data_IF_445593843565
#
_entry.id   IF_445593843565
#
_cell.length_a   1.000
_cell.length_b   1.000
_cell.length_c   1.000
_cell.angle_alpha   90.00
_cell.angle_beta   90.00
_cell.angle_gamma   90.00
#
_symmetry.space_group_name_H-M   'P 1'
#
loop_
_entity.id
_entity.type
_entity.pdbx_description
1 polymer ?
#
# COMPACT_ATOMS: atom_id res chain seq x y z
N UNK A 1 -16.81 19.36 -20.08
CA UNK A 1 -16.00 18.26 -19.04
C UNK A 1 -15.60 18.61 -18.01
N UNK A 2 -16.41 17.85 -17.23
CA UNK A 2 -16.36 17.54 -15.64
C UNK A 2 -15.04 17.56 -15.00
N UNK A 3 -14.93 18.44 -13.97
CA UNK A 3 -12.82 18.73 -13.16
C UNK A 3 -13.11 17.80 -12.05
N UNK A 4 -12.74 16.64 -11.72
CA UNK A 4 -12.02 15.91 -11.05
C UNK A 4 -10.47 16.21 -10.29
N UNK A 5 -11.16 17.09 -9.54
CA UNK A 5 -9.83 16.68 -7.93
C UNK A 5 -9.13 15.58 -7.42
N UNK A 6 -8.06 14.74 -7.99
CA UNK A 6 -7.33 13.61 -6.97
C UNK A 6 -6.44 13.94 -5.76
N UNK A 7 -7.07 13.78 -4.71
CA UNK A 7 -5.88 13.89 -3.12
C UNK A 7 -5.49 13.00 -2.85
N UNK A 8 -4.28 12.87 -3.12
CA UNK A 8 -3.16 11.77 -3.05
C UNK A 8 -2.24 12.14 -1.83
N UNK A 9 -2.72 11.49 -0.96
CA UNK A 9 -1.40 11.70 0.63
C UNK A 9 0.02 11.09 0.08
N UNK A 10 0.68 11.57 0.90
CA UNK A 10 2.42 11.51 0.75
C UNK A 10 2.79 10.78 1.63
N UNK A 11 2.22 9.82 1.71
CA UNK A 11 2.76 8.41 3.10
C UNK A 11 2.56 7.55 2.33
N UNK A 12 3.77 7.14 1.80
CA UNK A 12 3.88 5.87 0.87
C UNK A 12 3.55 5.78 -0.21
N UNK A 13 3.45 4.85 -0.80
CA UNK A 13 3.45 4.42 -2.36
C UNK A 13 2.02 3.71 -2.38
N UNK A 14 1.37 3.50 -1.30
CA UNK A 14 0.14 2.72 -1.27
C UNK A 14 -1.00 3.91 -2.27
N UNK A 15 -1.15 5.18 -1.80
CA UNK A 15 -2.42 6.33 -1.75
C UNK A 15 -1.56 6.77 -3.67
N UNK A 16 -0.67 6.38 -3.67
CA UNK A 16 -0.04 7.09 -4.95
C UNK A 16 -0.78 5.75 -6.77
N UNK A 17 -0.43 4.28 -6.01
CA UNK A 17 -0.60 3.87 -6.41
C UNK A 17 -2.06 3.21 -6.52
N UNK A 18 -2.93 3.33 -5.20
CA UNK A 18 -4.31 3.13 -5.97
C UNK A 18 -5.11 4.30 -6.56
N UNK A 19 -4.84 5.54 -6.78
CA UNK A 19 -5.14 6.37 -7.32
C UNK A 19 -4.71 6.28 -8.68
N UNK A 20 -3.73 5.61 -8.74
CA UNK A 20 -2.72 5.54 -10.62
C UNK A 20 -4.03 4.46 -11.31
N UNK A 21 -4.15 3.66 -10.34
CA UNK A 21 -5.02 2.29 -10.95
C UNK A 21 -6.51 3.20 -11.21
N UNK A 22 -7.06 3.81 -10.27
CA UNK A 22 -8.04 4.49 -10.51
C UNK A 22 -8.17 5.30 -11.73
N UNK A 23 -7.34 6.13 -11.90
CA UNK A 23 -7.20 7.38 -13.01
C UNK A 23 -7.29 6.98 -14.06
N UNK A 24 -6.36 5.43 -14.63
CA UNK A 24 -6.73 4.75 -15.64
C UNK A 24 -8.03 4.18 -16.28
N UNK A 25 -8.53 3.55 -14.83
CA UNK A 25 -10.04 3.25 -15.35
C UNK A 25 -10.73 4.39 -15.60
N UNK A 26 -11.04 5.50 -15.10
CA UNK A 26 -11.22 6.61 -15.57
C UNK A 26 -11.05 7.20 -16.45
N UNK A 27 -9.84 7.20 -17.06
CA UNK A 27 -10.01 7.44 -18.43
C UNK A 27 -10.25 6.30 -19.68
N UNK A 28 -10.09 4.92 -19.56
CA UNK A 28 -10.54 3.93 -20.37
C UNK A 28 -12.08 4.01 -20.19
N UNK A 29 -12.79 4.44 -18.93
CA UNK A 29 -14.10 4.26 -19.34
C UNK A 29 -14.96 6.25 -19.67
N UNK A 30 -14.38 7.14 -19.35
CA UNK A 30 -15.03 8.29 -19.37
C UNK A 30 -14.16 9.55 -20.49
N UNK A 31 -13.16 8.72 -20.97
CA UNK A 31 -12.47 9.48 -21.78
C UNK A 31 -12.03 11.13 -21.61
N UNK A 32 -12.78 12.24 -22.90
CA UNK A 32 -13.07 13.17 -22.75
C UNK A 32 -13.78 14.20 -21.96
N UNK A 33 -14.76 13.34 -21.34
CA UNK A 33 -15.77 13.88 -20.52
C UNK A 33 -15.00 13.97 -19.26
N UNK A 34 -13.84 13.72 -18.73
CA UNK A 34 -13.28 14.05 -17.48
C UNK A 34 -12.16 14.96 -17.75
N UNK A 35 -11.86 15.61 -16.73
CA UNK A 35 -10.60 16.42 -16.56
C UNK A 35 -9.29 15.64 -15.08
N UNK A 36 -8.72 15.04 -15.13
CA UNK A 36 -8.25 15.32 -13.75
C UNK A 36 -6.94 16.11 -13.44
N UNK A 37 -6.87 16.63 -11.95
CA UNK A 37 -6.15 17.36 -11.09
C UNK A 37 -5.62 16.73 -10.17
N UNK A 38 -4.00 16.40 -9.92
CA UNK A 38 -3.94 15.98 -8.57
C UNK A 38 -3.04 16.87 -8.05
N UNK A 39 -3.41 17.08 -6.23
CA UNK A 39 -2.65 17.25 -5.52
C UNK A 39 -1.89 16.43 -4.69
N UNK A 40 -0.68 16.66 -4.58
CA UNK A 40 0.16 15.99 -3.03
C UNK A 40 1.15 16.81 -2.88
N UNK A 41 2.60 16.30 -2.14
CA UNK A 41 3.81 16.72 -1.89
C UNK A 41 4.95 15.87 -1.82
N UNK A 42 6.34 16.24 -1.72
CA UNK A 42 7.31 15.95 -1.78
C UNK A 42 7.32 14.49 -3.06
N UNK A 43 7.84 13.69 -2.60
CA UNK A 43 8.44 12.50 -3.30
C UNK A 43 6.80 11.77 -4.36
N UNK A 44 5.72 12.03 -3.79
CA UNK A 44 4.42 11.59 -4.53
C UNK A 44 4.49 12.68 -5.98
N UNK A 45 4.75 14.06 -5.35
CA UNK A 45 3.85 15.24 -6.42
C UNK A 45 5.13 15.13 -7.33
N UNK A 46 6.96 14.56 -7.10
CA UNK A 46 7.71 14.44 -8.13
C UNK A 46 6.92 12.99 -9.05
N UNK A 47 6.63 12.05 -8.39
CA UNK A 47 6.38 10.75 -9.37
C UNK A 47 4.98 11.17 -10.28
N UNK A 48 4.12 12.14 -9.70
CA UNK A 48 2.97 12.36 -10.80
C UNK A 48 3.08 13.22 -11.67
N UNK A 49 4.47 13.92 -11.31
CA UNK A 49 4.83 14.82 -12.34
C UNK A 49 5.33 13.94 -13.62
N UNK A 50 6.22 13.02 -12.74
CA UNK A 50 6.96 12.36 -13.84
C UNK A 50 5.70 11.51 -15.09
N UNK A 51 4.53 10.60 -13.80
CA UNK A 51 3.76 10.12 -14.80
C UNK A 51 3.37 10.77 -15.83
N UNK A 52 2.57 12.15 -15.89
CA UNK A 52 2.31 13.22 -16.65
C UNK A 52 2.69 14.34 -16.97
N UNK A 53 3.56 14.29 -17.62
CA UNK A 53 5.11 14.89 -18.15
C UNK A 53 4.31 16.28 -18.93
N UNK A 54 2.78 16.04 -19.38
CA UNK A 54 2.25 16.61 -20.65
C UNK A 54 1.32 17.70 -19.70
N UNK A 55 0.70 17.51 -18.73
CA UNK A 55 -0.12 17.75 -18.03
C UNK A 55 -0.14 18.40 -16.06
N UNK A 56 1.53 19.18 -16.26
CA UNK A 56 2.28 19.49 -15.22
C UNK A 56 0.96 20.76 -14.59
N UNK A 57 0.54 21.36 -15.58
CA UNK A 57 -0.52 22.81 -14.97
C UNK A 57 -1.57 21.99 -14.28
N UNK A 58 -1.73 20.46 -13.72
CA UNK A 58 -3.13 20.18 -12.92
C UNK A 58 -2.46 19.28 -12.10
N UNK A 59 -1.12 19.62 -12.01
CA UNK A 59 -0.53 18.57 -10.89
C UNK A 59 -0.23 20.02 -9.67
N UNK A 60 -0.75 19.88 -8.68
CA UNK A 60 -0.69 20.96 -7.42
C UNK A 60 0.40 19.96 -6.22
N UNK A 61 1.56 21.14 -5.65
CA UNK A 61 1.85 20.92 -4.95
C UNK A 61 1.69 21.63 -3.46
N UNK A 62 1.14 20.95 -2.45
CA UNK A 62 0.62 21.08 -1.57
C UNK A 62 0.78 20.63 -0.23
N UNK A 63 1.82 21.02 0.73
CA UNK A 63 2.02 20.19 1.64
C UNK A 63 1.30 19.74 2.53
N UNK A 64 1.02 18.61 3.10
CA UNK A 64 0.16 18.18 3.35
C UNK A 64 0.40 17.38 4.66
N UNK A 65 -0.44 17.78 5.76
CA UNK A 65 0.72 17.29 7.56
C UNK A 65 0.29 15.74 7.25
N UNK A 66 1.82 15.61 7.81
CA UNK A 66 2.44 14.25 7.96
C UNK A 66 3.03 14.07 9.25
N UNK A 67 2.78 12.73 9.91
CA UNK A 67 3.51 12.23 11.24
C UNK A 67 5.16 12.29 11.31
N UNK A 68 5.93 12.62 12.16
CA UNK A 68 7.41 12.83 12.05
C UNK A 68 7.81 11.22 12.03
N UNK A 69 8.92 10.55 11.40
CA UNK A 69 9.39 9.31 11.59
C UNK A 69 10.28 9.20 12.83
N UNK A 70 10.27 8.10 13.93
CA UNK A 70 11.34 7.70 14.66
C UNK A 70 11.94 7.05 14.15
N UNK A 71 12.86 6.28 15.10
CA UNK A 71 13.83 4.81 14.97
C UNK A 71 13.00 3.86 14.36
N UNK A 72 11.91 4.00 15.11
CA UNK A 72 10.60 2.47 14.57
C UNK A 72 9.21 2.85 14.03
N UNK A 73 9.49 3.60 12.90
CA UNK A 73 8.66 4.26 12.16
C UNK A 73 7.65 5.21 12.59
N UNK A 74 6.17 5.80 12.41
CA UNK A 74 5.67 7.10 13.06
C UNK A 74 5.99 7.19 14.47
N UNK A 75 6.62 8.43 14.96
CA UNK A 75 6.65 8.87 16.10
C UNK A 75 5.76 9.84 16.91
N UNK A 76 4.76 9.30 17.80
CA UNK A 76 3.43 10.33 18.08
C UNK A 76 4.48 11.06 19.00
N UNK A 77 4.83 11.17 19.66
CA UNK A 77 5.84 11.85 21.16
C UNK A 77 6.43 13.19 20.17
N UNK A 78 7.52 12.71 18.87
CA UNK A 78 7.96 13.94 17.90
C UNK A 78 6.74 14.31 17.26
N UNK A 79 5.93 13.87 17.00
CA UNK A 79 5.13 14.11 16.19
C UNK A 79 3.76 15.32 16.91
N UNK A 80 3.87 15.07 18.53
CA UNK A 80 2.88 15.78 19.45
C UNK A 80 3.69 17.11 19.72
N UNK A 81 4.74 16.86 19.83
CA UNK A 81 5.62 17.92 20.38
C UNK A 81 6.07 18.90 18.86
N UNK A 82 5.61 18.18 17.95
CA UNK A 82 5.86 19.01 16.41
C UNK A 82 4.58 19.83 16.53
N UNK A 83 4.12 19.91 16.95
CA UNK A 83 2.32 20.23 17.07
C UNK A 83 2.54 21.37 16.94
N UNK A 84 3.22 22.02 18.09
CA UNK A 84 3.55 24.05 18.40
C UNK A 84 4.78 24.19 18.26
N UNK A 85 5.97 23.37 18.00
CA UNK A 85 7.57 23.61 17.90
C UNK A 85 7.85 22.96 16.76
N UNK A 86 8.94 23.85 16.05
CA UNK A 86 9.79 23.01 14.77
C UNK A 86 10.79 22.10 15.18
N UNK A 87 10.40 21.03 14.62
CA UNK A 87 11.15 19.68 15.36
C UNK A 87 11.80 18.82 14.27
N UNK A 88 12.85 18.26 13.99
CA UNK A 88 13.76 17.63 12.84
C UNK A 88 14.08 18.31 11.55
N UNK A 89 13.94 19.37 11.49
CA UNK A 89 14.37 20.56 10.19
C UNK A 89 12.96 21.07 9.64
N UNK A 90 11.46 20.54 10.60
CA UNK A 90 10.36 20.70 9.89
C UNK A 90 9.52 21.79 10.62
N UNK A 91 8.75 22.43 10.03
CA UNK A 91 7.90 23.82 11.25
C UNK A 91 6.74 23.03 11.83
N UNK A 92 6.50 24.15 12.63
CA UNK A 92 5.25 23.46 13.49
C UNK A 92 4.07 23.12 12.61
N UNK A 93 3.49 21.90 13.03
CA UNK A 93 2.72 20.98 12.57
C UNK A 93 1.23 21.64 12.32
N UNK A 94 1.21 22.56 13.45
CA UNK A 94 0.06 23.98 13.40
C UNK A 94 0.22 25.02 11.96
N UNK A 95 1.42 25.30 11.92
CA UNK A 95 1.89 26.43 10.89
C UNK A 95 1.54 25.43 9.37
N UNK A 96 1.82 24.10 9.58
CA UNK A 96 1.65 23.47 8.10
C UNK A 96 0.41 23.03 7.86
N UNK A 97 -0.65 22.82 9.11
CA UNK A 97 -2.07 22.76 8.85
C UNK A 97 -2.82 23.89 8.06
N UNK A 98 -2.88 24.80 8.55
CA UNK A 98 -2.90 26.32 8.67
C UNK A 98 -3.05 26.51 6.61
N UNK A 99 -1.33 26.82 6.39
CA UNK A 99 -1.24 26.89 5.39
C UNK A 99 -1.68 25.98 3.92
N UNK A 100 -1.54 24.36 4.07
CA UNK A 100 -2.47 23.91 3.68
C UNK A 100 -3.63 23.96 3.51
N UNK A 101 -4.98 23.79 4.53
CA UNK A 101 -5.97 24.43 4.81
C UNK A 101 -6.33 25.37 3.60
N UNK A 102 -5.26 26.75 3.75
CA UNK A 102 -5.42 27.91 2.97
C UNK A 102 -5.17 27.66 1.39
N UNK A 103 -4.25 27.04 0.99
CA UNK A 103 -3.63 26.14 -0.63
C UNK A 103 -4.65 25.55 -1.25
N UNK A 104 -5.24 24.67 -0.22
CA UNK A 104 -6.14 23.56 -0.77
C UNK A 104 -7.57 24.55 -1.18
N UNK A 105 -7.65 25.60 0.28
CA UNK A 105 -9.34 26.55 -0.41
C UNK A 105 -8.79 27.23 -1.62
N UNK A 106 -7.79 27.99 -1.88
CA UNK A 106 -7.69 28.71 -3.11
C UNK A 106 -7.86 27.82 -3.89
N UNK A 107 -6.88 26.56 -4.05
CA UNK A 107 -7.16 25.09 -5.29
C UNK A 107 -9.02 24.77 -5.72
N UNK A 108 -9.82 24.85 -4.39
CA UNK A 108 -10.95 24.44 -4.82
C UNK A 108 -11.64 26.02 -5.78
N UNK A 109 -11.52 27.28 -5.23
CA UNK A 109 -11.83 28.47 -5.62
C UNK A 109 -11.61 28.15 -7.45
N UNK A 110 -10.16 28.30 -7.41
CA UNK A 110 -9.68 28.53 -8.51
C UNK A 110 -10.38 27.41 -9.55
N UNK A 111 -10.05 26.33 -9.61
CA UNK A 111 -10.60 25.00 -10.28
C UNK A 111 -11.95 24.71 -10.08
N UNK A 112 -12.95 24.58 -9.53
CA UNK A 112 -13.78 24.82 -9.25
C UNK A 112 -14.89 23.67 -9.57
N UNK A 113 -13.89 22.24 -8.62
CA UNK A 113 -14.07 21.08 -9.11
C UNK A 113 -15.46 20.16 -9.06
N UNK A 114 -16.19 19.32 -9.97
CA UNK A 114 -17.10 19.09 -10.02
C UNK A 114 -17.24 17.91 -8.94
N UNK A 115 -16.42 17.11 -8.56
CA UNK A 115 -15.79 15.96 -7.64
C UNK A 115 -14.76 16.31 -7.17
N UNK A 116 -14.74 15.70 -5.84
CA UNK A 116 -13.44 15.27 -5.39
C UNK A 116 -13.11 14.15 -4.66
N UNK A 117 -11.66 13.38 -5.00
CA UNK A 117 -11.09 12.41 -4.70
C UNK A 117 -10.29 12.29 -4.23
N UNK A 118 -10.15 11.82 -2.18
CA UNK A 118 -9.19 11.97 -1.75
C UNK A 118 -9.17 10.87 -1.05
N UNK A 119 -7.60 10.44 -1.20
CA UNK A 119 -7.04 9.32 -1.12
C UNK A 119 -6.04 9.37 0.09
N UNK A 120 -6.24 9.17 1.64
CA UNK A 120 -5.79 9.43 2.87
C UNK A 120 -5.56 11.01 3.78
N UNK A 121 -6.33 11.80 2.68
CA UNK A 121 -6.43 13.18 2.85
C UNK A 121 -7.39 13.75 3.52
N UNK A 122 -7.83 13.52 4.61
CA UNK A 122 -8.91 14.00 5.42
C UNK A 122 -9.48 15.18 5.72
N UNK A 123 -8.25 16.59 5.25
CA UNK A 123 -8.90 17.60 5.58
C UNK A 123 -9.64 18.24 4.01
N UNK A 124 -9.22 17.63 3.00
CA UNK A 124 -10.08 18.01 2.13
C UNK A 124 -11.51 17.98 2.01
N UNK A 125 -11.26 16.57 2.79
CA UNK A 125 -13.11 16.46 3.25
C UNK A 125 -14.02 17.78 3.70
N UNK A 126 -13.23 18.28 4.95
CA UNK A 126 -13.35 19.28 5.23
C UNK A 126 -13.99 20.50 4.28
N UNK A 127 -13.05 20.78 3.44
CA UNK A 127 -12.98 22.08 2.59
C UNK A 127 -13.86 21.67 1.36
N UNK A 128 -14.24 20.35 0.77
CA UNK A 128 -15.67 19.75 0.27
C UNK A 128 -16.77 20.39 0.55
N UNK A 129 -16.86 19.92 1.64
CA UNK A 129 -18.30 19.75 2.24
C UNK A 129 -18.55 21.60 2.85
N UNK A 130 -17.59 22.28 3.42
CA UNK A 130 -18.05 23.62 3.21
C UNK A 130 -17.89 24.61 2.10
N UNK A 131 -17.87 23.99 0.73
CA UNK A 131 -18.06 24.61 -0.30
C UNK A 131 -18.87 23.61 -1.25
N UNK A 132 -19.91 22.71 -0.49
CA UNK A 132 -20.76 22.05 -1.35
C UNK A 132 -20.48 21.14 -2.44
N UNK A 133 -18.86 20.59 -2.40
CA UNK A 133 -18.45 19.80 -3.47
C UNK A 133 -18.45 18.80 -3.07
N UNK A 134 -19.05 17.58 -3.96
CA UNK A 134 -19.30 15.81 -3.64
C UNK A 134 -17.78 15.97 -3.31
N UNK A 135 -17.63 14.64 -2.85
CA UNK A 135 -16.12 14.52 -1.93
C UNK A 135 -16.42 12.60 -2.10
N UNK A 136 -15.66 11.89 -2.78
CA UNK A 136 -15.05 10.44 -1.79
C UNK A 136 -14.14 10.33 -1.15
N UNK A 137 -14.22 9.72 -0.49
CA UNK A 137 -13.00 9.52 0.78
C UNK A 137 -12.63 8.23 0.34
N UNK A 138 -11.40 7.80 0.32
CA UNK A 138 -11.09 6.18 -0.08
C UNK A 138 -10.42 5.95 1.11
N UNK A 139 -10.33 4.75 1.63
CA UNK A 139 -9.85 4.21 2.77
C UNK A 139 -9.51 2.99 3.24
N UNK A 140 -8.99 2.16 3.89
CA UNK A 140 -8.69 1.20 4.62
C UNK A 140 -8.59 1.52 5.86
N UNK A 141 -9.10 2.67 6.62
CA UNK A 141 -8.63 2.90 7.85
C UNK A 141 -9.50 3.94 8.20
N UNK A 142 -10.94 3.76 9.50
CA UNK A 142 -11.50 4.74 10.10
C UNK A 142 -11.26 4.89 11.80
N UNK A 143 -11.61 3.89 12.21
CA UNK A 143 -11.32 3.56 14.03
C UNK A 143 -10.89 2.54 14.31
N UNK A 144 -9.00 2.32 13.53
CA UNK A 144 -8.49 0.97 14.28
C UNK A 144 -8.28 0.68 15.46
N UNK A 145 -8.37 -0.60 16.02
CA UNK A 145 -8.64 -1.21 17.04
C UNK A 145 -7.03 -0.68 17.26
N UNK A 146 -7.67 -0.29 18.87
CA UNK A 146 -6.22 0.07 19.02
C UNK A 146 -5.35 -1.10 20.46
N UNK A 147 -4.16 -1.46 20.56
CA UNK A 147 -4.07 -2.32 21.54
C UNK A 147 -3.85 -1.43 22.89
N UNK A 148 -3.87 -1.72 24.48
CA UNK A 148 -4.19 -1.32 25.43
C UNK A 148 -2.78 -0.34 25.70
N UNK A 149 -1.57 -0.56 25.37
CA UNK A 149 -0.42 0.26 25.42
C UNK A 149 -0.67 1.60 24.67
N UNK A 150 -1.76 1.59 23.53
CA UNK A 150 -1.88 3.28 22.56
C UNK A 150 -3.28 3.57 22.76
N UNK A 151 -4.14 3.86 23.89
CA UNK A 151 -5.21 4.00 24.15
C UNK A 151 -5.00 5.70 24.43
N UNK A 152 -4.05 6.57 24.76
CA UNK A 152 -3.33 7.78 24.09
C UNK A 152 -3.95 7.96 23.24
N UNK A 153 -3.85 7.52 21.73
CA UNK A 153 -4.39 7.85 20.30
C UNK A 153 -5.78 8.19 20.70
N UNK A 154 -6.61 7.62 20.71
CA UNK A 154 -7.85 7.79 20.80
C UNK A 154 -8.59 9.09 20.20
N UNK A 155 -8.02 10.35 21.23
CA UNK A 155 -8.71 11.20 20.64
C UNK A 155 -8.60 11.89 18.88
N UNK A 156 -7.26 11.27 18.94
CA UNK A 156 -6.66 11.74 17.34
C UNK A 156 -7.59 10.69 16.23
N UNK A 157 -7.86 9.67 17.06
CA UNK A 157 -8.36 8.98 16.26
C UNK A 157 -10.04 9.47 15.57
N UNK A 158 -10.70 9.97 16.65
CA UNK A 158 -11.85 10.23 16.83
C UNK A 158 -11.70 11.71 15.90
N UNK A 159 -10.69 12.78 15.94
CA UNK A 159 -10.67 13.42 15.13
C UNK A 159 -10.74 12.97 13.73
N UNK A 160 -9.60 12.25 13.85
CA UNK A 160 -9.46 11.82 12.15
C UNK A 160 -10.63 11.57 11.35
N UNK A 161 -11.38 10.83 12.07
CA UNK A 161 -12.68 9.69 11.77
C UNK A 161 -14.01 11.04 11.81
N UNK A 162 -13.85 11.86 12.31
CA UNK A 162 -14.66 12.80 11.87
C UNK A 162 -14.55 13.86 10.78
N UNK A 163 -13.30 13.54 10.47
CA UNK A 163 -13.37 14.80 9.33
C UNK A 163 -13.48 13.59 8.12
N UNK A 164 -13.42 12.33 8.25
CA UNK A 164 -13.34 11.16 7.04
C UNK A 164 -15.52 11.17 7.50
N UNK A 165 -15.99 11.33 8.12
CA UNK A 165 -17.29 11.17 8.21
C UNK A 165 -17.86 12.67 7.17
N UNK A 166 -17.39 13.86 7.30
CA UNK A 166 -17.58 14.53 6.33
C UNK A 166 -17.56 14.56 4.63
N UNK A 167 -17.10 12.97 4.23
CA UNK A 167 -17.52 12.86 3.11
C UNK A 167 -18.75 12.56 2.58
N UNK A 168 -18.96 13.12 1.07
CA UNK A 168 -20.39 12.67 0.75
C UNK A 168 -20.28 10.51 0.62
N UNK A 169 -19.09 10.31 -0.01
CA UNK A 169 -19.07 8.48 -0.18
C UNK A 169 -17.84 8.22 1.33
N UNK A 170 -17.94 7.37 1.11
CA UNK A 170 -16.52 6.02 2.00
C UNK A 170 -16.51 4.75 1.33
N UNK A 171 -15.60 5.16 0.04
CA UNK A 171 -15.45 3.83 -0.13
C UNK A 171 -13.88 3.28 0.31
N UNK A 172 -14.85 1.98 1.21
CA UNK A 172 -13.28 0.90 1.24
C UNK A 172 -12.66 -0.10 -0.02
N UNK A 173 -11.64 0.23 -0.15
CA UNK A 173 -10.76 -0.21 -1.45
C UNK A 173 -10.68 -1.91 -0.73
N UNK A 174 -11.83 -2.58 -0.27
CA UNK A 174 -11.61 -4.39 0.01
C UNK A 174 -12.91 -4.68 -0.44
N UNK A 175 -12.77 -5.71 0.02
CA UNK A 175 -14.16 -7.02 0.05
C UNK A 175 -14.52 -6.74 1.24
N UNK A 176 -16.49 -6.90 1.23
CA UNK A 176 -16.96 -6.43 2.03
C UNK A 176 -16.89 -7.66 3.20
N UNK A 177 -17.13 -7.57 4.10
CA UNK A 177 -16.94 -8.96 5.84
C UNK A 177 -17.80 -10.12 4.80
N UNK A 178 -17.09 -11.32 4.95
CA UNK A 178 -16.15 -11.42 6.14
C UNK A 178 -14.85 -11.39 5.37
N UNK A 179 -14.75 -10.84 4.60
CA UNK A 179 -13.81 -11.27 3.27
C UNK A 179 -12.74 -9.82 3.44
N UNK A 180 -13.27 -8.64 4.38
CA UNK A 180 -12.19 -7.48 4.76
C UNK A 180 -11.04 -7.67 5.29
N UNK A 181 -9.57 -7.58 4.44
CA UNK A 181 -8.51 -7.55 5.32
C UNK A 181 -8.29 -6.22 6.07
N UNK A 182 -8.73 -4.87 5.74
CA UNK A 182 -8.48 -4.12 6.94
C UNK A 182 -9.86 -4.15 7.89
N UNK A 183 -10.37 -5.16 8.29
CA UNK A 183 -11.77 -5.18 9.07
C UNK A 183 -11.14 -4.31 10.71
N UNK A 184 -10.38 -5.10 11.52
CA UNK A 184 -9.98 -4.53 12.60
C UNK A 184 -9.70 -3.21 12.37
N UNK A 185 -9.38 -2.13 11.18
CA UNK A 185 -8.94 -1.07 11.49
C UNK A 185 -10.02 -0.18 10.89
N UNK A 186 -11.29 -0.78 10.55
CA UNK A 186 -12.79 -0.21 10.28
C UNK A 186 -13.29 0.61 11.37
N UNK A 187 -14.07 -0.44 11.80
CA UNK A 187 -15.17 0.24 13.12
C UNK A 187 -15.99 1.25 13.10
N UNK A 188 -16.90 1.14 11.66
CA UNK A 188 -17.56 2.52 11.33
C UNK A 188 -18.59 2.46 12.37
N UNK A 189 -19.42 3.49 12.58
CA UNK A 189 -20.28 4.09 13.40
C UNK A 189 -21.34 4.00 12.82
N UNK A 190 -22.74 3.24 13.53
CA UNK A 190 -23.91 3.91 12.93
C UNK A 190 -24.57 4.70 11.92
N UNK A 191 -23.82 5.92 12.37
CA UNK A 191 -24.12 7.24 11.65
C UNK A 191 -23.87 7.02 9.73
N UNK A 192 -22.70 6.27 9.81
CA UNK A 192 -22.27 6.76 8.30
C UNK A 192 -22.07 5.50 7.54
N UNK A 193 -22.98 4.66 8.14
CA UNK A 193 -23.16 3.31 7.43
C UNK A 193 -23.15 3.38 6.09
N UNK A 194 -24.29 4.23 5.86
CA UNK A 194 -25.28 4.56 4.35
C UNK A 194 -24.04 4.60 3.50
N UNK A 195 -22.86 5.68 4.09
CA UNK A 195 -22.25 6.09 2.93
C UNK A 195 -20.97 5.12 2.89
N UNK A 196 -20.84 4.50 3.25
CA UNK A 196 -19.81 2.94 3.40
C UNK A 196 -20.09 2.12 2.22
N UNK A 197 -18.92 2.39 1.09
CA UNK A 197 -19.13 1.05 0.26
C UNK A 197 -18.14 0.36 -0.29
N UNK A 198 -18.39 -1.25 0.26
CA UNK A 198 -16.80 -1.55 -0.02
C UNK A 198 -17.23 -1.88 -1.75
N UNK A 199 -15.94 -1.35 -2.12
CA UNK A 199 -15.46 -2.11 -3.90
C UNK A 199 -14.92 -2.92 -4.27
N UNK A 200 -14.18 -3.72 -3.31
CA UNK A 200 -13.42 -4.78 -3.56
C UNK A 200 -11.57 -4.17 -3.74
N UNK A 201 -10.76 -4.92 -3.70
CA UNK A 201 -9.32 -4.29 -4.01
C UNK A 201 -9.56 -3.87 -5.33
N UNK A 202 -8.13 -2.49 -5.15
CA UNK A 202 -7.57 -1.68 -6.05
C UNK A 202 -6.84 -2.62 -7.35
N UNK A 203 -7.39 -2.92 -8.54
CA UNK A 203 -6.20 -4.03 -9.00
C UNK A 203 -6.17 -3.49 -10.58
N UNK A 204 -4.78 -3.39 -11.38
CA UNK A 204 -5.19 -3.24 -12.50
C UNK A 204 -5.98 -3.95 -13.27
N UNK A 205 -6.48 -4.84 -13.12
CA UNK A 205 -7.20 -5.99 -13.92
C UNK A 205 -6.07 -7.08 -14.22
N UNK A 206 -6.11 -8.27 -15.18
CA UNK A 206 -5.04 -8.89 -15.33
C UNK A 206 -4.01 -8.39 -16.20
N UNK A 207 -2.66 -9.03 -15.68
CA UNK A 207 -1.37 -8.54 -16.27
C UNK A 207 -1.29 -9.10 -17.55
N UNK A 208 -1.40 -8.63 -19.09
CA UNK A 208 -1.31 -9.37 -20.12
C UNK A 208 0.57 -9.74 -19.94
N UNK A 209 0.89 -10.56 -19.88
CA UNK A 209 2.34 -11.00 -20.43
C UNK A 209 2.68 -10.91 -22.11
N UNK A 210 3.05 -10.33 -22.46
CA UNK A 210 3.10 -9.56 -23.59
C UNK A 210 4.45 -9.27 -24.15
N UNK A 211 5.55 -9.53 -22.91
CA UNK A 211 6.73 -9.00 -23.28
C UNK A 211 7.85 -10.93 -23.09
N UNK A 212 9.10 -10.65 -23.95
CA UNK A 212 9.75 -11.72 -23.65
C UNK A 212 9.85 -11.74 -22.01
N UNK A 213 10.20 -13.08 -21.83
CA UNK A 213 11.11 -13.50 -20.20
C UNK A 213 12.27 -12.38 -19.53
N UNK A 214 11.97 -11.87 -18.94
CA UNK A 214 13.22 -11.14 -18.16
C UNK A 214 14.20 -12.27 -17.09
N UNK A 215 15.17 -11.93 -17.18
CA UNK A 215 16.27 -12.52 -16.66
C UNK A 215 15.78 -12.94 -15.16
N UNK A 216 15.37 -12.62 -14.42
CA UNK A 216 14.58 -12.84 -13.03
C UNK A 216 13.34 -14.12 -13.21
N UNK A 217 12.42 -13.89 -14.22
CA UNK A 217 11.84 -14.59 -14.28
C UNK A 217 12.30 -15.86 -15.06
N UNK A 218 13.20 -15.93 -16.14
CA UNK A 218 13.95 -17.66 -16.29
C UNK A 218 15.02 -17.95 -15.22
N UNK A 219 15.14 -16.96 -13.98
CA UNK A 219 15.78 -17.59 -13.06
C UNK A 219 14.92 -18.54 -11.72
N UNK A 220 13.10 -18.43 -11.96
CA UNK A 220 12.89 -18.23 -10.55
C UNK A 220 11.85 -19.20 -11.05
N UNK A 221 11.66 -19.66 -13.01
CA UNK A 221 11.18 -20.64 -12.96
C UNK A 221 11.50 -22.26 -13.17
N UNK A 222 12.91 -22.23 -13.20
CA UNK A 222 13.51 -23.75 -12.47
C UNK A 222 13.75 -23.77 -11.19
N UNK A 223 13.17 -23.27 -10.15
CA UNK A 223 13.59 -23.63 -9.01
C UNK A 223 11.84 -24.41 -8.39
N UNK A 224 11.97 -25.26 -7.18
CA UNK A 224 10.77 -25.89 -6.67
C UNK A 224 9.88 -24.75 -5.67
N UNK A 225 10.76 -24.00 -5.17
CA UNK A 225 10.46 -23.49 -3.91
C UNK A 225 10.90 -22.47 -3.68
N UNK A 226 10.71 -21.00 -3.33
CA UNK A 226 11.44 -19.84 -2.82
C UNK A 226 10.57 -18.57 -1.85
N UNK A 227 11.08 -18.24 -1.36
CA UNK A 227 10.03 -17.50 -0.22
C UNK A 227 9.92 -15.71 -0.92
N UNK A 228 9.12 -14.94 -1.27
CA UNK A 228 9.06 -13.62 -1.51
C UNK A 228 9.35 -12.88 -0.91
N UNK A 229 10.24 -11.96 -0.44
CA UNK A 229 10.68 -10.97 0.59
C UNK A 229 10.42 -9.34 0.26
N UNK A 230 9.32 -8.95 0.26
CA UNK A 230 9.14 -7.50 -0.18
C UNK A 230 9.79 -6.09 0.88
N UNK A 231 10.44 -5.32 0.59
CA UNK A 231 10.39 -4.48 1.30
C UNK A 231 9.71 -2.95 0.57
N UNK A 232 8.73 -2.79 1.17
CA UNK A 232 7.56 -1.53 0.84
C UNK A 232 7.61 -0.48 1.91
N UNK A 233 6.87 0.47 1.61
CA UNK A 233 6.96 1.65 2.55
C UNK A 233 8.10 3.07 2.41
N UNK A 234 8.27 4.01 3.39
CA UNK A 234 9.20 4.53 3.52
C UNK A 234 10.10 4.16 3.56
N UNK A 235 11.18 5.46 3.78
CA UNK A 235 12.29 5.01 3.87
C UNK A 235 12.84 4.77 5.29
N UNK A 236 12.67 5.09 6.92
CA UNK A 236 12.15 4.29 8.13
C UNK A 236 11.53 2.93 7.76
N UNK A 237 10.78 2.56 7.44
CA UNK A 237 10.04 1.27 7.25
C UNK A 237 11.22 0.61 6.23
N UNK A 238 11.19 0.82 4.98
CA UNK A 238 12.69 -0.18 4.44
C UNK A 238 13.65 -0.62 5.46
N UNK A 239 14.59 0.25 5.96
CA UNK A 239 15.54 0.28 7.06
C UNK A 239 15.18 -0.76 7.92
N UNK A 240 14.23 -0.76 8.58
CA UNK A 240 13.74 -1.32 9.60
C UNK A 240 13.03 -3.06 9.35
N UNK A 241 12.70 -3.15 8.06
CA UNK A 241 12.48 -4.01 7.51
C UNK A 241 13.64 -4.87 6.97
N UNK A 242 14.77 -4.05 5.89
CA UNK A 242 15.81 -4.75 5.34
C UNK A 242 16.53 -5.26 6.56
N UNK A 243 16.77 -4.69 8.01
CA UNK A 243 17.22 -5.00 9.13
C UNK A 243 16.78 -6.92 10.14
N UNK A 244 15.39 -6.33 9.68
CA UNK A 244 14.63 -7.67 10.26
C UNK A 244 15.43 -9.27 8.91
N UNK A 245 15.01 -8.58 7.97
CA UNK A 245 15.28 -9.85 6.91
C UNK A 245 16.73 -9.97 6.89
N UNK A 246 18.11 -9.20 7.21
CA UNK A 246 18.95 -9.53 6.90
C UNK A 246 19.42 -10.33 8.09
N UNK A 247 18.87 -10.33 9.45
CA UNK A 247 18.86 -11.00 10.59
C UNK A 247 18.75 -12.10 11.12
N UNK A 248 17.58 -12.22 10.30
CA UNK A 248 16.51 -13.54 9.89
C UNK A 248 17.23 -14.42 9.31
N UNK A 249 18.21 -14.01 7.88
CA UNK A 249 18.84 -15.07 6.96
C UNK A 249 20.76 -15.34 7.97
N UNK A 250 20.66 -14.39 8.81
CA UNK A 250 21.75 -15.15 9.75
C UNK A 250 21.47 -16.66 10.42
N UNK A 251 20.31 -16.85 10.55
CA UNK A 251 19.68 -18.29 10.86
C UNK A 251 20.41 -18.86 10.23
N UNK A 252 20.22 -20.55 10.98
CA UNK A 252 20.93 -21.85 10.69
C UNK A 252 19.86 -22.45 9.64
N UNK A 253 18.52 -22.50 10.00
CA UNK A 253 17.33 -22.80 9.55
C UNK A 253 17.24 -21.97 8.36
N UNK A 254 17.71 -20.92 7.99
CA UNK A 254 17.08 -20.45 7.14
C UNK A 254 18.52 -20.12 5.43
N UNK A 255 19.57 -20.86 6.11
CA UNK A 255 20.75 -20.92 5.31
C UNK A 255 20.12 -21.70 3.87
N UNK A 256 19.31 -22.18 4.07
CA UNK A 256 19.16 -23.26 2.71
C UNK A 256 18.03 -22.88 2.26
N UNK A 257 17.12 -21.85 2.64
CA UNK A 257 15.97 -21.38 2.14
C UNK A 257 16.31 -20.28 0.88
N UNK A 258 15.58 -20.45 -0.44
CA UNK A 258 15.94 -19.72 -1.70
C UNK A 258 14.68 -18.64 -1.39
N UNK A 259 15.34 -17.44 -1.48
CA UNK A 259 14.86 -15.92 -1.03
C UNK A 259 14.84 -15.07 -2.45
N UNK A 260 13.83 -14.62 -2.94
CA UNK A 260 13.77 -13.64 -3.57
C UNK A 260 13.36 -12.35 -2.97
N UNK A 261 14.32 -11.14 -3.01
CA UNK A 261 14.21 -9.98 -2.01
C UNK A 261 13.82 -8.67 -3.13
N UNK A 262 12.78 -8.06 -3.00
CA UNK A 262 12.21 -7.16 -3.91
C UNK A 262 12.70 -5.11 -2.68
N UNK A 263 13.63 -4.65 -3.32
CA UNK A 263 13.69 -3.47 -2.26
C UNK A 263 13.03 -2.24 -2.30
N UNK A 264 12.21 -2.32 -3.83
CA UNK A 264 11.55 -1.32 -4.13
C UNK A 264 12.33 -0.14 -4.01
N UNK A 265 13.08 -0.13 -5.09
CA UNK A 265 14.26 0.65 -5.23
C UNK A 265 14.78 1.39 -6.64
N UNK A 266 15.13 1.95 -7.06
CA UNK A 266 15.47 2.19 -8.54
C UNK A 266 17.00 2.16 -8.87
N UNK A 267 17.69 1.86 -7.57
CA UNK A 267 18.88 1.46 -7.83
C UNK A 267 19.35 0.17 -7.76
N UNK A 268 19.88 -0.07 -9.23
CA UNK A 268 20.39 -1.57 -10.16
C UNK A 268 21.69 -1.65 -9.68
N UNK A 269 22.33 -1.00 -8.55
CA UNK A 269 23.43 -1.61 -7.97
C UNK A 269 22.78 -2.91 -7.53
N UNK A 270 21.91 -2.84 -6.57
CA UNK A 270 21.08 -4.07 -5.88
C UNK A 270 20.64 -5.30 -6.45
N UNK A 271 20.71 -5.23 -7.76
CA UNK A 271 20.27 -6.09 -8.57
C UNK A 271 21.75 -7.39 -8.58
N UNK A 272 20.93 -8.80 -8.34
CA UNK A 272 22.58 -9.62 -8.41
C UNK A 272 21.81 -10.94 -7.84
N UNK A 273 22.81 -11.68 -7.90
CA UNK A 273 22.29 -13.28 -7.96
C UNK A 273 23.30 -13.32 -7.13
N UNK A 274 23.21 -14.26 -5.37
CA UNK A 274 24.07 -15.30 -4.80
C UNK A 274 23.70 -16.40 -5.01
N UNK A 275 24.65 -17.49 -5.59
CA UNK A 275 24.83 -18.19 -5.50
C UNK A 275 25.26 -19.48 -4.41
N UNK A 276 24.79 -20.60 -4.61
CA UNK A 276 24.61 -21.65 -3.33
C UNK A 276 26.51 -21.75 -2.67
N UNK A 277 27.50 -20.93 -4.69
CA UNK A 277 28.53 -21.31 -4.29
C UNK A 277 29.45 -20.26 -3.04
N UNK A 278 28.49 -19.24 -2.71
CA UNK A 278 28.79 -18.29 -2.37
C UNK A 278 29.46 -16.91 -3.07
N UNK A 279 29.20 -17.18 -4.36
CA UNK A 279 29.58 -15.76 -5.02
C UNK A 279 28.42 -15.35 -5.72
N UNK A 280 29.00 -14.22 -6.08
CA UNK A 280 27.75 -12.74 -6.64
C UNK A 280 27.89 -12.88 -8.14
N UNK A 281 26.60 -13.19 -8.71
CA UNK A 281 26.72 -13.01 -10.21
C UNK A 281 25.69 -11.60 -10.71
N UNK A 282 25.79 -11.35 -11.86
CA UNK A 282 24.50 -10.49 -12.53
C UNK A 282 23.52 -11.36 -12.91
N UNK A 283 22.19 -11.18 -13.05
CA UNK A 283 21.25 -11.69 -13.85
C UNK A 283 21.41 -12.49 -15.05
N UNK A 284 22.20 -11.51 -16.13
CA UNK A 284 22.53 -12.25 -17.04
C UNK A 284 23.72 -13.41 -17.00
N UNK A 285 24.49 -13.34 -16.26
CA UNK A 285 25.49 -14.26 -16.03
C UNK A 285 25.01 -15.74 -15.46
N UNK A 286 23.82 -15.33 -14.27
CA UNK A 286 23.65 -16.10 -13.55
C UNK A 286 22.41 -17.28 -14.26
N UNK A 287 21.67 -16.84 -15.48
CA UNK A 287 20.99 -17.43 -16.61
C UNK A 287 21.93 -18.42 -17.68
N UNK A 288 22.85 -17.57 -17.82
CA UNK A 288 23.89 -18.51 -19.00
C UNK A 288 24.60 -19.55 -18.29
N UNK A 289 24.72 -18.98 -17.13
CA UNK A 289 25.80 -20.31 -16.20
C UNK A 289 24.87 -21.24 -15.61
N UNK A 290 23.22 -21.38 -15.33
CA UNK A 290 22.32 -22.02 -14.66
C UNK A 290 22.86 -21.85 -13.83
N UNK A 291 23.15 -20.66 -12.58
CA UNK A 291 23.59 -20.91 -11.29
C UNK A 291 22.19 -21.21 -10.34
N UNK A 292 22.92 -22.25 -9.71
CA UNK A 292 22.09 -22.61 -8.17
C UNK A 292 22.06 -22.07 -7.17
N UNK A 293 21.07 -20.82 -7.64
CA UNK A 293 21.04 -19.55 -6.60
C UNK A 293 20.39 -20.10 -5.02
N UNK A 294 20.92 -18.99 -4.09
CA UNK A 294 19.84 -19.06 -2.60
C UNK A 294 19.59 -17.76 -2.46
N UNK A 295 20.05 -16.62 -2.82
CA UNK A 295 19.17 -15.73 -3.31
C UNK A 295 19.29 -14.45 -4.43
N UNK A 296 18.20 -14.00 -4.66
CA UNK A 296 17.66 -13.21 -5.76
C UNK A 296 17.71 -11.90 -5.13
N UNK A 297 18.40 -10.72 -5.05
CA UNK A 297 18.26 -9.50 -4.55
C UNK A 297 17.67 -8.41 -6.22
N UNK A 298 16.48 -7.97 -5.88
CA UNK A 298 16.14 -7.42 -6.99
C UNK A 298 15.98 -5.54 -6.79
N UNK A 299 16.16 -4.53 -7.05
CA UNK A 299 15.96 -3.05 -6.67
C UNK A 299 14.48 -2.65 -7.23
N UNK A 300 14.03 -2.72 -8.35
CA UNK A 300 12.46 -2.72 -8.55
C UNK A 300 12.19 -4.30 -9.54
N UNK A 301 10.74 -4.54 -9.60
CA UNK A 301 10.14 -5.56 -10.39
C UNK A 301 9.17 -4.87 -11.22
N UNK A 302 9.12 -4.62 -12.68
CA UNK A 302 7.84 -4.51 -13.35
C UNK A 302 7.30 -5.73 -12.91
N UNK A 303 5.77 -4.77 -13.38
CA UNK A 303 4.45 -5.64 -12.67
C UNK A 303 4.42 -7.23 -13.60
N UNK A 304 4.99 -7.48 -14.68
CA UNK A 304 5.16 -8.52 -15.17
C UNK A 304 5.89 -9.32 -14.15
N UNK A 305 7.45 -8.76 -13.90
CA UNK A 305 8.18 -10.18 -12.97
C UNK A 305 7.66 -10.14 -11.80
N UNK A 306 6.70 -8.87 -11.06
CA UNK A 306 5.79 -9.40 -9.69
C UNK A 306 5.32 -10.33 -9.74
N UNK A 307 4.20 -9.83 -10.74
CA UNK A 307 3.17 -10.92 -11.20
C UNK A 307 3.53 -12.28 -11.56
N UNK A 308 4.57 -12.93 -12.11
CA UNK A 308 5.36 -14.33 -12.35
C UNK A 308 5.99 -14.84 -11.05
N UNK A 309 6.32 -13.65 -9.96
CA UNK A 309 7.38 -13.38 -8.60
C UNK A 309 6.03 -14.35 -8.00
N UNK A 310 5.10 -13.85 -8.05
CA UNK A 310 4.00 -14.21 -6.65
C UNK A 310 2.82 -15.24 -7.40
N UNK A 311 3.35 -15.85 -8.34
CA UNK A 311 2.72 -17.04 -8.73
C UNK A 311 3.18 -18.18 -8.74
N UNK A 312 4.64 -17.59 -8.98
CA UNK A 312 5.96 -19.02 -8.36
C UNK A 312 5.76 -19.09 -6.88
N UNK A 313 6.11 -17.90 -6.25
CA UNK A 313 6.74 -18.44 -4.59
C UNK A 313 5.81 -18.96 -3.88
N UNK A 314 6.26 -19.83 -3.44
CA UNK A 314 5.41 -20.34 -2.13
C UNK A 314 4.70 -19.77 -1.09
N UNK A 315 5.71 -18.22 -0.16
CA UNK A 315 5.11 -17.55 0.45
C UNK A 315 5.40 -16.24 0.27
N UNK A 316 4.49 -15.24 1.04
CA UNK A 316 5.23 -13.75 0.89
C UNK A 316 5.62 -13.63 2.12
N UNK A 317 6.80 -12.20 2.38
CA UNK A 317 7.15 -11.62 3.48
C UNK A 317 7.10 -10.28 3.49
N UNK A 318 6.00 -9.89 4.01
CA UNK A 318 5.62 -8.26 4.28
C UNK A 318 5.50 -7.53 5.30
N UNK A 319 5.41 -6.54 5.32
CA UNK A 319 5.35 -5.45 6.43
C UNK A 319 3.90 -5.02 6.84
N UNK A 320 2.65 -5.91 5.88
CA UNK A 320 1.65 -5.76 6.11
C UNK A 320 0.73 -4.57 5.28
N UNK A 321 1.23 -3.96 4.43
CA UNK A 321 0.90 -2.42 3.30
C UNK A 321 -0.58 -3.26 3.03
N UNK A 322 -1.30 -3.02 3.36
CA UNK A 322 -2.69 -3.01 2.97
C UNK A 322 -2.61 -3.69 1.16
N UNK A 323 -2.50 -2.50 0.60
CA UNK A 323 -2.85 -3.23 -1.20
C UNK A 323 -1.52 -4.57 -1.72
N UNK A 324 -0.67 -4.78 -0.98
CA UNK A 324 0.31 -5.75 -1.20
C UNK A 324 -0.42 -7.07 -0.03
N UNK A 325 -1.27 -6.85 0.43
CA UNK A 325 -2.02 -7.82 0.98
C UNK A 325 -3.16 -8.55 0.06
N UNK A 326 -3.71 -7.45 -0.15
CA UNK A 326 -4.99 -7.53 -1.05
C UNK A 326 -4.72 -8.44 -2.55
N UNK A 327 -3.40 -7.94 -3.18
CA UNK A 327 -2.55 -9.02 -3.89
C UNK A 327 -2.19 -9.92 -4.12
N UNK A 328 -1.73 -10.05 -2.43
CA UNK A 328 -1.04 -11.54 -2.47
C UNK A 328 -2.11 -12.40 -2.07
N UNK A 329 -2.84 -12.45 -1.02
CA UNK A 329 -3.52 -13.34 -0.51
C UNK A 329 -5.24 -13.41 -1.57
N UNK A 330 -5.65 -12.31 -1.85
CA UNK A 330 -6.73 -12.52 -2.98
C UNK A 330 -6.16 -12.52 -4.76
N UNK A 331 -5.65 -11.69 -4.69
CA UNK A 331 -4.78 -11.91 -6.31
C UNK A 331 -4.57 -13.56 -6.55
N UNK A 332 -3.28 -14.26 -5.56
CA UNK A 332 -2.79 -15.18 -5.70
C UNK A 332 -3.12 -16.33 -4.78
N UNK A 333 -3.69 -16.21 -3.83
CA UNK A 333 -3.71 -17.02 -2.90
C UNK A 333 -2.21 -17.63 -2.63
N UNK A 334 -1.43 -16.56 -1.74
CA UNK A 334 0.22 -16.67 -1.20
C UNK A 334 -0.27 -16.59 0.34
N UNK A 335 0.11 -17.92 1.49
CA UNK A 335 -0.18 -17.50 2.46
C UNK A 335 1.44 -16.53 3.21
N UNK A 336 1.10 -15.59 3.75
CA UNK A 336 2.06 -14.17 4.25
C UNK A 336 2.87 -14.53 5.45
N UNK A 337 3.63 -14.26 5.33
CA UNK A 337 4.77 -13.77 6.90
C UNK A 337 4.80 -12.14 7.55
N UNK A 338 4.01 -11.90 7.96
CA UNK A 338 3.80 -10.47 8.26
C UNK A 338 4.75 -9.73 9.59
N UNK A 339 5.70 -8.80 8.69
CA UNK A 339 6.23 -8.45 9.79
C UNK A 339 6.19 -6.56 9.83
N UNK A 340 4.79 -6.33 11.10
CA UNK A 340 4.37 -5.55 10.67
C UNK A 340 5.38 -4.13 11.48
N UNK A 341 5.25 -2.70 10.97
CA UNK A 341 5.71 -1.49 11.28
C UNK A 341 5.12 -0.75 11.80
N UNK A 342 3.93 -0.52 12.09
CA UNK A 342 2.90 0.16 12.18
C UNK A 342 1.56 -0.76 13.29
N UNK A 343 0.52 0.41 14.13
CA UNK A 343 -0.77 -0.54 14.65
C UNK A 343 -1.63 -1.52 13.05
N UNK A 344 -1.77 0.00 12.61
CA UNK A 344 -2.26 -0.67 11.05
C UNK A 344 -1.94 -1.98 10.53
N UNK A 345 -0.46 -2.10 10.11
CA UNK A 345 -0.39 -3.40 9.91
C UNK A 345 -0.36 -4.87 10.68
N UNK A 346 -0.35 -4.39 12.11
CA UNK A 346 -0.56 -5.58 13.28
C UNK A 346 -1.53 -5.74 12.86
N UNK A 347 -2.57 -5.19 12.89
CA UNK A 347 -4.19 -4.89 12.85
C UNK A 347 -5.06 -5.94 11.78
N UNK A 348 -4.00 -6.14 10.76
CA UNK A 348 -4.26 -6.44 9.05
C UNK A 348 -3.66 -8.03 8.87
N UNK A 349 -2.59 -7.95 9.69
CA UNK A 349 -1.91 -9.24 9.16
C UNK A 349 -2.44 -10.30 10.80
N UNK A 350 -2.43 -9.96 12.09
CA UNK A 350 -3.66 -10.39 12.54
C UNK A 350 -5.24 -10.58 12.51
N UNK A 351 -5.62 -10.05 11.61
CA UNK A 351 -6.76 -10.52 11.00
C UNK A 351 -6.46 -11.77 9.95
N UNK A 352 -5.33 -11.74 9.01
CA UNK A 352 -4.73 -12.64 8.55
C UNK A 352 -4.69 -13.95 9.13
N UNK A 353 -3.92 -13.60 10.55
CA UNK A 353 -3.48 -14.97 11.17
C UNK A 353 -4.94 -15.81 12.25
N UNK A 354 -5.54 -15.37 12.30
CA UNK A 354 -6.42 -15.29 12.68
C UNK A 354 -7.57 -16.16 12.05
N UNK A 355 -7.61 -15.83 10.61
CA UNK A 355 -8.64 -16.73 9.58
C UNK A 355 -6.97 -17.78 8.96
N UNK A 356 -6.04 -18.29 9.95
CA UNK A 356 -5.02 -19.10 9.20
C UNK A 356 -4.68 -18.74 7.25
N UNK A 357 -4.90 -17.53 7.24
CA UNK A 357 -4.14 -17.24 5.43
C UNK A 357 -2.58 -16.80 6.03
N UNK A 358 -2.27 -16.62 6.95
CA UNK A 358 -0.66 -16.45 7.53
C UNK A 358 -0.38 -16.12 8.84
N UNK A 359 0.90 -15.49 8.80
CA UNK A 359 1.21 -15.63 10.34
C UNK A 359 1.50 -14.25 10.51
N UNK A 360 1.62 -13.52 12.04
CA UNK A 360 2.02 -12.47 12.22
C UNK A 360 3.44 -12.94 12.94
N UNK A 361 4.65 -12.24 12.59
CA UNK A 361 6.06 -12.39 13.08
C UNK A 361 6.48 -11.01 13.48
N UNK A 362 6.60 -10.35 14.64
CA UNK A 362 7.08 -9.24 15.65
C UNK A 362 8.41 -9.19 15.87
N UNK A 363 9.33 -10.66 15.90
CA UNK A 363 10.56 -10.62 16.06
C UNK A 363 11.00 -11.84 15.17
N UNK A 364 12.62 -11.47 15.12
CA UNK A 364 13.45 -12.43 14.39
C UNK A 364 13.23 -13.87 14.19
N UNK A 365 13.27 -14.22 15.30
CA UNK A 365 13.05 -15.64 16.26
C UNK A 365 11.65 -16.42 15.51
N UNK A 366 10.79 -15.57 15.75
CA UNK A 366 8.84 -15.49 14.93
C UNK A 366 8.90 -15.93 13.02
N UNK A 367 10.14 -14.98 12.75
CA UNK A 367 10.01 -14.83 11.56
C UNK A 367 10.32 -16.18 11.08
N UNK A 368 11.68 -16.32 11.41
CA UNK A 368 12.27 -17.93 11.18
C UNK A 368 11.57 -19.19 11.56
N UNK A 369 10.64 -18.79 12.26
CA UNK A 369 10.01 -20.38 13.08
C UNK A 369 8.70 -20.38 12.18
N UNK A 370 7.92 -18.82 11.47
CA UNK A 370 7.10 -19.06 10.67
C UNK A 370 7.37 -19.49 8.91
N UNK A 371 8.52 -19.45 8.54
CA UNK A 371 9.10 -19.86 7.55
C UNK A 371 8.64 -21.27 7.47
N UNK A 372 9.32 -22.20 8.66
CA UNK A 372 8.85 -23.21 8.80
C UNK A 372 7.85 -24.07 9.01
N UNK A 373 6.82 -22.78 9.73
CA UNK A 373 5.41 -23.47 10.06
C UNK A 373 4.51 -23.46 8.37
N UNK A 374 5.06 -23.00 7.98
CA UNK A 374 4.16 -22.96 6.40
C UNK A 374 4.72 -23.50 5.52
N UNK A 375 5.82 -23.99 5.73
CA UNK A 375 6.48 -25.18 4.67
C UNK A 375 5.95 -26.54 5.72
N UNK A 376 5.74 -27.00 6.73
CA UNK A 376 5.46 -27.72 7.47
C UNK A 376 3.20 -28.07 7.10
N UNK A 377 2.75 -26.84 7.49
CA UNK A 377 1.56 -26.69 7.29
C UNK A 377 0.68 -26.09 5.42
N UNK A 378 1.35 -26.42 4.74
CA UNK A 378 1.36 -25.53 3.76
C UNK A 378 0.01 -25.65 2.77
N UNK A 379 -0.38 -27.03 3.30
CA UNK A 379 -1.80 -27.52 2.07
C UNK A 379 -2.85 -26.82 3.25
N UNK A 380 -2.58 -26.58 4.40
CA UNK A 380 -3.61 -25.97 5.24
C UNK A 380 -4.14 -24.93 4.86
N UNK A 381 -2.65 -23.43 4.56
CA UNK A 381 -2.71 -22.83 4.35
C UNK A 381 -3.47 -22.37 2.82
N UNK A 382 -3.29 -23.54 1.81
CA UNK A 382 -3.82 -23.33 0.58
C UNK A 382 -5.24 -23.48 0.72
N UNK A 383 -5.92 -24.28 1.06
CA UNK A 383 -7.54 -24.63 1.40
C UNK A 383 -7.88 -23.41 1.73
N UNK A 384 -7.57 -22.82 2.58
CA UNK A 384 -8.13 -21.53 3.59
C UNK A 384 -8.13 -20.46 2.11
N UNK A 385 -6.59 -20.03 1.53
CA UNK A 385 -6.63 -18.94 0.41
C UNK A 385 -6.90 -19.46 -0.57
N UNK A 386 -7.51 -20.72 -0.98
CA UNK A 386 -8.20 -20.93 -2.11
C UNK A 386 -9.67 -20.48 -1.96
N UNK A 387 -10.43 -20.75 -1.00
CA UNK A 387 -11.80 -20.41 -0.25
C UNK A 387 -11.32 -18.65 -0.46
N UNK A 388 -10.64 -18.10 0.29
CA UNK A 388 -10.62 -16.67 0.47
C UNK A 388 -10.34 -15.96 -0.86
N UNK A 389 -9.74 -16.53 -2.26
CA UNK A 389 -8.96 -15.70 -2.85
C UNK A 389 -10.76 -16.13 -3.96
N UNK A 390 -11.23 -16.78 -3.42
CA UNK A 390 -12.36 -16.91 -4.80
C UNK A 390 -13.38 -16.14 -4.24
N UNK A 391 -13.76 -15.83 -3.11
CA UNK A 391 -14.55 -15.20 -2.44
C UNK A 391 -14.09 -13.49 -2.40
N UNK A 392 -13.07 -13.31 -2.54
CA UNK A 392 -12.49 -12.15 -2.56
C UNK A 392 -12.86 -10.94 -3.81
N UNK A 393 -12.88 -9.33 -3.76
CA UNK A 393 -13.26 -8.81 -4.40
C UNK A 393 -12.04 -8.04 -5.20
N UNK A 394 -12.13 -8.43 -6.36
CA UNK A 394 -10.72 -7.48 -7.10
C UNK A 394 -11.35 -6.21 -7.99
N UNK A 395 -12.26 -6.40 -8.16
CA UNK A 395 -12.97 -5.19 -9.18
C UNK A 395 -13.09 -3.95 -8.41
N UNK A 396 -12.41 -3.59 -7.42
CA UNK A 396 -12.34 -2.43 -7.09
C UNK A 396 -12.20 -0.99 -7.68
N UNK A 397 -11.55 -0.72 -8.59
CA UNK A 397 -11.24 0.19 -10.03
C UNK A 397 -12.51 0.53 -10.32
N UNK A 398 -13.03 -0.54 -10.95
CA UNK A 398 -14.10 -0.34 -11.96
C UNK A 398 -15.66 -0.40 -11.31
N UNK A 399 -15.72 -0.65 -10.01
CA UNK A 399 -16.64 -0.55 -9.24
C UNK A 399 -17.07 0.97 -8.51
N UNK A 400 -15.49 1.46 -7.96
CA UNK A 400 -15.22 2.98 -8.22
C UNK A 400 -15.54 3.97 -9.22
N UNK A 401 -15.27 3.62 -10.87
CA UNK A 401 -15.95 4.27 -11.78
C UNK A 401 -17.20 4.68 -11.62
N UNK A 402 -17.90 3.47 -11.43
CA UNK A 402 -18.97 3.62 -11.54
C UNK A 402 -19.46 4.38 -10.83
N UNK A 403 -19.53 4.34 -9.31
CA UNK A 403 -20.07 5.56 -8.21
C UNK A 403 -19.25 6.83 -8.83
N UNK A 404 -18.16 7.09 -9.32
CA UNK A 404 -17.68 8.64 -10.08
C UNK A 404 -18.73 8.73 -10.72
N UNK A 405 -19.36 7.92 -11.62
CA UNK A 405 -20.01 8.43 -13.29
C UNK A 405 -21.29 8.86 -12.11
N UNK A 406 -22.36 7.96 -11.93
CA UNK A 406 -23.54 8.49 -10.69
C UNK A 406 -23.25 9.83 -9.94
N UNK A 407 -22.33 10.11 -9.05
CA UNK A 407 -22.10 11.14 -8.78
C UNK A 407 -22.05 12.26 -9.47
N UNK A 408 -20.96 12.74 -10.68
CA UNK A 408 -21.03 13.48 -11.10
C UNK A 408 -22.53 13.61 -12.61
N UNK A 409 -23.08 12.48 -12.48
CA UNK A 409 -24.52 12.98 -13.43
C UNK A 409 -25.73 13.47 -12.50
N UNK A 410 -25.61 13.35 -11.11
CA UNK A 410 -26.50 14.13 -9.95
C UNK A 410 -26.28 15.12 -9.51
#
# INVERSE_FOLDING_TARGET
MKKIGGFVYPWGNGHFTRMMHLDKAIQDTMKDDVQMHYTSSGEIYQKLLQKFPQNKDRIHNIEMPTPIDGKKGPSITLSSLNFLLPMSGRPPLLSVVTNYLRKEGNLYNNQKFDLVINDGDVGSNAIAQRRNVKCIFITNQFRPKLWASRFYLYPGVIYVSKNIEKATKIIVADSPPPYTICEYNLNFTDKIKEKVVYVGHFSNGGIVHSKPKSDVEKLIENVDSFGYWMITGNKSTKKITLENYKTSFNSSEMTKERRLISHASSDSSLDRVLGKDGKTYSFAEAVEKKIDWIQIDVGFLSEQEKDTVLNLCKYAVINGSHTAMGEILGGKAKPIIGIPVYDEHTNQIKWTQDRNLGILATTVKQTVKAVSLIHNDYNRYQENLSEFSRNYNTGGTKNTVKIISEMLEN
#
